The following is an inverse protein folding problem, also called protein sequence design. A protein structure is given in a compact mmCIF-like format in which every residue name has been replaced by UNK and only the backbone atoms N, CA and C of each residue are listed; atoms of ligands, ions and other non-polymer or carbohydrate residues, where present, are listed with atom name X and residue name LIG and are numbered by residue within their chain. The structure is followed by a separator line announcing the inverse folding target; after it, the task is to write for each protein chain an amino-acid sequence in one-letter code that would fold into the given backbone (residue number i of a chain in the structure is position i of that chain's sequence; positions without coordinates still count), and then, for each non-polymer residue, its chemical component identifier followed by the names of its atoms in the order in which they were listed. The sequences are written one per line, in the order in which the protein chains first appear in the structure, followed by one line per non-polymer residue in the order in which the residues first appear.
data_IF_157068390412
#
_entry.id   IF_157068390412
#
_cell.length_a   1.000
_cell.length_b   1.000
_cell.length_c   1.000
_cell.angle_alpha   90.00
_cell.angle_beta   90.00
_cell.angle_gamma   90.00
#
_symmetry.space_group_name_H-M   'P 1'
#
loop_
_entity.id
_entity.type
_entity.pdbx_description
1 polymer ?
#
# COMPACT_ATOMS: atom_id res chain seq x y z
N UNK A 1 67.07 14.31 11.03
CA UNK A 1 66.18 14.04 12.67
C UNK A 1 64.95 13.38 12.46
N UNK A 2 64.60 12.25 13.14
CA UNK A 2 63.66 10.70 13.10
C UNK A 2 62.18 11.43 13.13
N UNK A 3 61.51 10.75 12.62
CA UNK A 3 59.68 10.78 12.82
C UNK A 3 59.46 9.91 14.33
N UNK A 4 58.28 11.00 14.85
CA UNK A 4 57.82 10.41 15.72
C UNK A 4 56.86 9.30 15.91
N UNK A 5 56.33 8.18 16.37
CA UNK A 5 55.89 7.43 16.51
C UNK A 5 54.62 8.17 17.23
N UNK A 6 53.26 7.57 17.02
CA UNK A 6 51.84 8.40 17.76
C UNK A 6 50.83 6.78 16.92
N UNK A 7 50.39 5.90 16.72
CA UNK A 7 49.86 4.60 16.50
C UNK A 7 48.13 4.89 17.48
N UNK A 8 47.14 4.76 17.39
CA UNK A 8 45.94 4.58 18.27
C UNK A 8 46.24 2.93 18.40
N UNK A 9 45.89 2.32 19.61
CA UNK A 9 46.31 0.95 19.86
C UNK A 9 44.60 0.60 19.94
N UNK A 10 43.82 -0.18 18.75
CA UNK A 10 42.74 -0.77 18.88
C UNK A 10 42.67 -1.74 17.42
N UNK A 11 43.29 -2.49 17.95
CA UNK A 11 43.25 -4.07 17.30
C UNK A 11 42.45 -5.15 17.25
N UNK A 12 41.54 -5.79 16.78
CA UNK A 12 39.96 -6.64 16.79
C UNK A 12 41.16 -8.41 16.63
N UNK A 13 41.30 -8.95 17.65
CA UNK A 13 41.22 -9.87 18.02
C UNK A 13 40.34 -10.72 19.18
N UNK A 14 39.11 -11.10 18.68
CA UNK A 14 38.07 -11.64 19.73
C UNK A 14 37.47 -13.07 19.05
N UNK A 15 37.61 -14.10 18.92
CA UNK A 15 36.82 -15.25 18.30
C UNK A 15 35.16 -15.05 18.35
N UNK A 16 34.42 -14.49 17.86
CA UNK A 16 32.89 -14.92 17.98
C UNK A 16 32.47 -15.70 16.88
N UNK A 17 32.00 -16.80 16.93
CA UNK A 17 31.45 -17.97 16.00
C UNK A 17 30.12 -17.01 15.25
N UNK A 18 30.67 -16.01 14.12
CA UNK A 18 29.15 -14.86 13.45
C UNK A 18 28.80 -16.32 12.11
N UNK A 19 27.16 -16.40 12.65
CA UNK A 19 26.34 -17.31 11.21
C UNK A 19 27.10 -17.17 10.20
N UNK A 20 27.12 -18.07 9.26
CA UNK A 20 27.78 -17.72 7.55
C UNK A 20 26.31 -17.53 6.90
N UNK A 21 26.18 -16.29 7.40
CA UNK A 21 25.00 -15.18 6.20
C UNK A 21 25.37 -15.33 4.63
N UNK A 22 26.44 -15.94 4.30
CA UNK A 22 26.90 -15.99 3.00
C UNK A 22 26.23 -17.35 2.27
N UNK A 23 26.10 -18.42 3.02
CA UNK A 23 25.10 -19.58 2.62
C UNK A 23 23.74 -19.34 2.15
N UNK A 24 23.23 -18.38 3.18
CA UNK A 24 21.89 -17.98 3.18
C UNK A 24 21.58 -17.24 1.77
N UNK A 25 22.50 -16.63 1.25
CA UNK A 25 22.41 -15.79 -0.22
C UNK A 25 22.63 -17.01 -1.58
N UNK A 26 23.33 -17.68 -1.22
CA UNK A 26 23.58 -19.20 -2.31
C UNK A 26 22.51 -19.60 -2.34
N UNK A 27 21.83 -19.91 -1.08
CA UNK A 27 20.80 -20.79 -1.84
C UNK A 27 19.29 -20.05 -1.86
N UNK A 28 19.33 -18.67 -2.06
CA UNK A 28 17.88 -17.70 -2.49
C UNK A 28 18.43 -17.68 -4.05
N UNK A 29 19.38 -17.72 -4.47
CA UNK A 29 19.34 -17.34 -5.90
C UNK A 29 19.38 -19.20 -6.82
N UNK A 30 19.60 -20.17 -5.93
CA UNK A 30 18.92 -21.21 -6.51
C UNK A 30 17.59 -21.76 -6.66
N UNK A 31 16.98 -20.82 -6.14
CA UNK A 31 15.52 -21.04 -6.07
C UNK A 31 14.63 -20.29 -7.01
N UNK A 32 15.31 -18.98 -7.32
CA UNK A 32 14.83 -18.19 -8.23
C UNK A 32 14.79 -18.52 -9.59
N UNK A 33 16.23 -19.17 -9.80
CA UNK A 33 16.37 -20.07 -11.16
C UNK A 33 15.28 -20.96 -11.83
N UNK A 34 14.93 -21.87 -10.89
CA UNK A 34 14.36 -22.65 -10.95
C UNK A 34 12.78 -22.50 -11.35
N UNK A 35 12.55 -21.26 -10.66
CA UNK A 35 10.31 -20.87 -10.62
C UNK A 35 10.00 -20.29 -12.22
N UNK A 36 11.55 -19.73 -12.52
CA UNK A 36 11.41 -18.65 -13.76
C UNK A 36 11.39 -19.88 -15.17
N UNK A 37 11.62 -20.88 -15.00
CA UNK A 37 11.31 -21.88 -15.97
C UNK A 37 10.33 -23.11 -15.97
N UNK A 38 9.47 -22.66 -14.88
CA UNK A 38 8.65 -23.75 -14.78
C UNK A 38 7.00 -23.03 -15.43
N UNK A 39 7.40 -21.70 -14.98
CA UNK A 39 6.11 -19.95 -16.50
C UNK A 39 6.25 -20.07 -17.68
N UNK A 40 7.03 -20.24 -18.01
CA UNK A 40 7.80 -20.49 -19.87
C UNK A 40 7.10 -21.66 -20.60
N UNK A 41 6.99 -22.72 -19.82
CA UNK A 41 6.51 -24.24 -20.98
C UNK A 41 5.01 -24.16 -20.95
N UNK A 42 4.33 -23.78 -20.35
CA UNK A 42 2.86 -23.95 -19.87
C UNK A 42 1.91 -23.63 -20.95
N UNK A 43 2.04 -22.91 -21.72
CA UNK A 43 0.98 -22.18 -22.71
C UNK A 43 1.08 -22.71 -24.45
N UNK A 44 0.88 -24.00 -24.83
CA UNK A 44 0.31 -24.55 -25.98
C UNK A 44 -0.80 -25.02 -26.20
N UNK A 45 -2.05 -24.73 -26.22
CA UNK A 45 -3.05 -25.32 -27.35
C UNK A 45 -3.79 -26.82 -26.85
N UNK A 46 -5.04 -26.83 -26.19
CA UNK A 46 -6.13 -27.22 -26.57
C UNK A 46 -7.61 -26.85 -26.51
N UNK A 47 -8.11 -26.35 -27.63
CA UNK A 47 -9.64 -25.97 -27.73
C UNK A 47 -10.52 -27.14 -28.52
N UNK A 48 -11.63 -27.15 -27.84
CA UNK A 48 -12.42 -27.89 -27.98
C UNK A 48 -12.76 -29.37 -28.60
N UNK A 49 -13.16 -30.25 -27.59
CA UNK A 49 -14.30 -31.24 -27.76
C UNK A 49 -15.11 -31.03 -26.15
N UNK A 50 -16.28 -30.49 -26.31
CA UNK A 50 -17.30 -31.17 -25.60
C UNK A 50 -18.25 -32.37 -26.30
N UNK A 51 -18.41 -33.72 -26.15
CA UNK A 51 -18.99 -34.33 -26.75
C UNK A 51 -19.35 -35.86 -25.61
N UNK A 52 -20.50 -36.34 -24.98
CA UNK A 52 -21.16 -37.08 -24.77
C UNK A 52 -20.86 -38.18 -23.50
N UNK A 53 -21.86 -38.47 -22.99
CA UNK A 53 -22.06 -39.70 -22.00
C UNK A 53 -21.37 -39.63 -20.47
N UNK A 54 -22.64 -40.14 -19.69
CA UNK A 54 -22.44 -40.46 -18.55
C UNK A 54 -23.23 -41.61 -18.28
N UNK A 55 -23.26 -43.09 -18.84
CA UNK A 55 -24.10 -44.12 -18.78
C UNK A 55 -23.33 -44.86 -17.24
N UNK A 56 -24.52 -45.39 -16.22
CA UNK A 56 -24.73 -45.55 -15.10
C UNK A 56 -24.43 -47.15 -15.04
N UNK A 57 -23.23 -47.47 -14.03
CA UNK A 57 -22.77 -48.44 -13.88
C UNK A 57 -22.87 -49.51 -12.32
N UNK A 58 -24.00 -49.80 -11.56
CA UNK A 58 -23.95 -50.50 -10.51
C UNK A 58 -23.37 -51.94 -11.05
N UNK A 59 -22.47 -52.12 -11.39
CA UNK A 59 -22.52 -53.73 -11.21
C UNK A 59 -22.91 -54.61 -9.69
N UNK A 60 -23.50 -55.17 -9.40
CA UNK A 60 -24.35 -56.08 -8.54
C UNK A 60 -23.38 -57.24 -8.45
N UNK A 61 -23.22 -57.42 -7.32
CA UNK A 61 -22.69 -58.66 -6.49
C UNK A 61 -23.13 -59.54 -5.62
N UNK A 62 -24.61 -60.32 -6.36
CA UNK A 62 -25.10 -61.15 -5.70
C UNK A 62 -24.29 -62.38 -5.98
N UNK A 63 -24.30 -62.69 -5.11
CA UNK A 63 -23.83 -64.33 -4.98
C UNK A 63 -25.10 -65.27 -4.22
N UNK A 64 -25.27 -66.16 -4.98
CA UNK A 64 -26.61 -67.19 -4.45
C UNK A 64 -25.92 -68.11 -3.56
N UNK A 65 -26.99 -68.74 -2.55
CA UNK A 65 -27.27 -69.98 -1.79
C UNK A 65 -28.37 -69.85 -1.11
N UNK A 66 -29.22 -70.97 -1.11
CA UNK A 66 -30.10 -70.94 -0.48
C UNK A 66 -30.07 -71.89 1.09
N UNK A 67 -30.88 -72.04 2.35
CA UNK A 67 -32.02 -72.70 2.93
C UNK A 67 -32.60 -71.73 3.41
N UNK A 68 -33.70 -72.70 4.25
CA UNK A 68 -34.35 -73.46 5.27
C UNK A 68 -35.21 -72.12 6.72
N UNK A 69 -36.32 -72.05 6.29
CA UNK A 69 -37.52 -71.48 7.24
C UNK A 69 -37.29 -71.98 8.72
N UNK A 70 -37.34 -70.99 9.47
CA UNK A 70 -37.76 -71.42 11.15
C UNK A 70 -38.18 -70.02 12.13
N UNK A 71 -39.02 -70.16 12.48
CA UNK A 71 -39.77 -68.79 13.22
C UNK A 71 -38.92 -67.91 13.82
N UNK A 72 -39.25 -66.62 14.31
CA UNK A 72 -38.84 -65.84 15.68
C UNK A 72 -39.29 -66.37 16.67
N UNK A 73 -38.64 -66.83 17.50
CA UNK A 73 -38.23 -66.42 19.16
C UNK A 73 -36.72 -67.29 19.73
N UNK A 74 -35.96 -66.11 19.49
CA UNK A 74 -34.40 -66.16 19.98
C UNK A 74 -33.57 -64.84 20.43
N UNK A 75 -33.96 -63.90 20.85
CA UNK A 75 -33.28 -62.60 20.94
C UNK A 75 -31.90 -63.58 21.72
N UNK A 76 -30.62 -63.28 20.88
CA UNK A 76 -29.83 -63.36 21.46
C UNK A 76 -29.01 -61.91 22.25
N UNK A 77 -28.98 -63.11 24.14
CA UNK A 77 -28.57 -62.54 24.66
C UNK A 77 -27.14 -61.23 24.38
N UNK A 78 -27.44 -60.37 24.67
CA UNK A 78 -25.83 -59.32 24.69
C UNK A 78 -24.60 -59.92 24.22
N UNK A 79 -24.14 -60.31 23.30
CA UNK A 79 -22.78 -60.63 22.75
C UNK A 79 -22.22 -59.49 23.47
N UNK A 80 -20.63 -59.60 23.81
CA UNK A 80 -20.04 -58.33 24.29
C UNK A 80 -19.64 -58.01 22.57
N UNK A 81 -19.86 -56.78 21.99
CA UNK A 81 -19.36 -55.98 21.05
C UNK A 81 -18.12 -55.35 21.18
N UNK A 82 -17.15 -55.87 21.03
CA UNK A 82 -15.63 -55.49 20.77
C UNK A 82 -15.53 -53.71 20.63
N UNK A 83 -15.07 -53.22 21.78
CA UNK A 83 -15.50 -51.53 21.84
C UNK A 83 -14.69 -50.94 20.75
N UNK A 84 -15.62 -51.14 19.45
CA UNK A 84 -15.02 -50.10 18.12
C UNK A 84 -13.99 -49.19 18.67
N UNK A 85 -12.81 -49.73 18.82
CA UNK A 85 -11.93 -48.44 19.22
C UNK A 85 -11.93 -47.90 18.00
N UNK A 86 -11.88 -46.06 18.74
CA UNK A 86 -12.45 -45.00 18.01
C UNK A 86 -11.23 -44.83 16.93
N UNK A 87 -11.72 -45.39 15.73
CA UNK A 87 -10.68 -45.03 14.54
C UNK A 87 -10.71 -43.79 14.30
N UNK A 88 -10.07 -43.15 14.54
CA UNK A 88 -9.69 -41.67 14.58
C UNK A 88 -10.38 -41.30 12.87
N UNK A 89 -11.01 -40.52 13.11
CA UNK A 89 -11.53 -39.96 11.77
C UNK A 89 -11.18 -39.00 11.01
N UNK A 90 -10.60 -38.60 9.78
CA UNK A 90 -9.56 -38.05 8.91
C UNK A 90 -9.73 -36.89 9.57
N UNK A 91 -8.46 -36.35 10.13
CA UNK A 91 -7.87 -35.45 10.73
C UNK A 91 -7.62 -34.59 9.75
N UNK A 92 -8.13 -33.29 9.84
CA UNK A 92 -7.77 -32.67 8.79
C UNK A 92 -6.29 -31.61 9.54
N UNK A 93 -5.38 -31.41 8.47
CA UNK A 93 -4.69 -30.37 9.83
C UNK A 93 -4.99 -29.07 9.61
N UNK A 94 -4.51 -28.25 10.80
CA UNK A 94 -5.03 -26.71 10.99
C UNK A 94 -4.19 -26.33 10.21
N UNK A 95 -5.33 -25.83 8.99
CA UNK A 95 -4.74 -24.89 8.10
C UNK A 95 -4.76 -23.75 8.55
N UNK A 96 -3.46 -22.86 8.93
CA UNK A 96 -3.06 -21.42 9.77
C UNK A 96 -3.33 -20.50 8.60
N UNK A 97 -4.09 -19.42 8.81
CA UNK A 97 -4.33 -18.48 7.41
C UNK A 97 -3.19 -17.77 7.27
N UNK A 98 -3.12 -17.63 6.17
CA UNK A 98 -2.31 -16.98 5.02
C UNK A 98 -2.11 -15.50 6.37
N UNK A 99 -1.09 -14.74 6.67
CA UNK A 99 -0.47 -14.01 6.65
C UNK A 99 -1.55 -12.56 6.24
N UNK A 100 -1.50 -11.69 7.53
CA UNK A 100 -2.57 -10.44 6.38
C UNK A 100 -1.47 -9.55 5.83
N UNK A 101 -2.34 -9.10 4.72
CA UNK A 101 -1.76 -8.62 3.72
C UNK A 101 -1.63 -7.15 4.44
N UNK A 102 0.14 -6.33 3.96
CA UNK A 102 0.69 -5.31 4.28
C UNK A 102 -0.15 -4.03 3.68
N UNK A 103 -0.77 -3.07 4.26
CA UNK A 103 -1.36 -2.14 3.72
C UNK A 103 -0.76 -1.08 2.43
N UNK A 104 0.56 -0.98 2.70
CA UNK A 104 1.42 -0.15 2.60
C UNK A 104 1.97 -0.95 1.20
N UNK A 105 2.45 -2.35 1.03
CA UNK A 105 2.41 -2.91 -0.71
C UNK A 105 1.11 -2.23 -1.60
N UNK A 106 0.36 -1.75 -1.20
CA UNK A 106 -1.35 -1.31 -1.81
C UNK A 106 -0.95 -0.03 -2.75
N UNK A 107 0.21 0.86 -1.79
CA UNK A 107 0.81 2.70 -2.17
C UNK A 107 1.87 2.73 -2.59
N UNK A 108 2.59 1.35 -2.28
CA UNK A 108 4.28 1.46 -2.78
C UNK A 108 4.75 1.59 -4.10
N UNK A 109 3.52 1.14 -5.48
CA UNK A 109 3.55 1.35 -6.72
C UNK A 109 2.56 1.19 -7.42
N UNK A 110 2.52 1.86 -8.88
CA UNK A 110 1.63 1.78 -9.51
C UNK A 110 0.74 0.00 -10.15
N UNK A 111 1.50 -0.53 -9.89
CA UNK A 111 1.13 -1.97 -10.35
C UNK A 111 0.17 -2.79 -9.37
N UNK A 112 0.40 -2.01 -7.88
CA UNK A 112 -0.79 -2.85 -7.04
C UNK A 112 -1.29 -1.56 -6.56
N UNK A 113 -1.20 -0.47 -6.47
CA UNK A 113 -2.08 1.04 -6.64
C UNK A 113 -2.73 1.00 -7.16
N UNK A 114 -3.50 0.02 -7.57
CA UNK A 114 -4.97 0.12 -8.87
C UNK A 114 -6.17 1.19 -8.29
N UNK A 115 -6.37 1.53 -7.01
CA UNK A 115 -8.20 1.86 -6.81
C UNK A 115 -7.76 3.82 -8.06
N UNK A 116 -9.44 4.25 -7.94
CA UNK A 116 -9.11 5.43 -8.30
C UNK A 116 -8.68 6.24 -7.85
N UNK A 117 -8.08 6.87 -8.35
CA UNK A 117 -7.28 8.47 -7.90
C UNK A 117 -8.09 9.39 -8.24
N UNK A 118 -8.42 10.60 -7.41
CA UNK A 118 -9.20 11.95 -7.83
C UNK A 118 -8.75 12.98 -6.91
N UNK A 119 -9.13 14.45 -6.94
CA UNK A 119 -9.33 15.08 -6.15
C UNK A 119 -10.13 14.72 -4.72
N UNK A 120 -11.27 14.32 -5.42
CA UNK A 120 -12.54 13.85 -4.55
C UNK A 120 -12.21 12.74 -3.88
N UNK A 121 -11.46 11.91 -4.39
CA UNK A 121 -10.78 10.71 -3.59
C UNK A 121 -10.12 10.88 -2.35
N UNK A 122 -8.92 12.03 -2.41
CA UNK A 122 -8.57 12.53 -1.71
C UNK A 122 -9.00 13.81 -0.94
N UNK A 123 -9.58 13.91 -1.20
CA UNK A 123 -9.91 15.55 -0.87
C UNK A 123 -11.51 15.54 -0.81
N UNK A 124 -12.75 14.18 0.05
CA UNK A 124 -13.58 14.55 -0.05
C UNK A 124 -14.19 15.76 1.00
N UNK A 125 -15.46 16.20 0.13
CA UNK A 125 -16.39 17.09 0.96
C UNK A 125 -16.61 18.44 0.86
N UNK A 126 -17.19 19.39 1.36
CA UNK A 126 -17.29 20.72 1.12
C UNK A 126 -15.84 21.49 2.21
N UNK A 127 -15.71 21.00 3.45
CA UNK A 127 -15.05 21.36 4.18
C UNK A 127 -13.83 20.08 4.91
N UNK A 128 -12.90 20.74 5.82
CA UNK A 128 -11.70 19.49 6.48
C UNK A 128 -12.23 19.70 7.82
N UNK A 129 -12.48 18.90 8.78
CA UNK A 129 -12.79 19.06 10.41
C UNK A 129 -11.68 18.26 10.74
N UNK A 130 -10.73 19.05 11.53
CA UNK A 130 -9.69 17.92 12.14
C UNK A 130 -9.42 18.46 13.61
N UNK A 131 -9.98 17.52 14.62
CA UNK A 131 -10.39 17.60 16.07
C UNK A 131 -11.86 18.79 15.81
N UNK A 132 -11.26 19.89 16.94
CA UNK A 132 -11.62 21.20 16.98
C UNK A 132 -12.26 21.83 15.50
N UNK A 133 -11.26 21.96 14.44
CA UNK A 133 -10.65 22.89 13.14
C UNK A 133 -11.65 22.28 12.80
N UNK A 134 -12.64 23.69 12.04
CA UNK A 134 -13.27 23.21 10.89
C UNK A 134 -12.38 24.43 9.40
N UNK A 135 -11.98 23.77 8.52
CA UNK A 135 -11.40 24.42 7.10
C UNK A 135 -12.20 24.37 6.32
N UNK A 136 -12.77 25.59 5.27
CA UNK A 136 -13.52 25.40 4.06
C UNK A 136 -12.99 24.59 2.55
N UNK A 137 -12.96 23.85 1.91
CA UNK A 137 -12.37 23.38 0.48
C UNK A 137 -12.84 24.43 -0.05
N UNK A 138 -11.88 24.94 -0.74
CA UNK A 138 -11.32 25.86 -2.18
C UNK A 138 -11.55 25.25 -3.59
N UNK A 139 -10.89 25.75 -4.40
CA UNK A 139 -11.16 24.97 -5.50
C UNK A 139 -10.24 24.13 -5.28
N UNK A 140 -10.37 22.77 -6.42
CA UNK A 140 -9.69 21.27 -6.46
C UNK A 140 -8.91 21.58 -8.04
N UNK A 141 -7.96 20.78 -8.26
CA UNK A 141 -7.59 20.52 -9.56
C UNK A 141 -6.93 18.87 -9.87
N UNK A 142 -6.74 18.76 -11.43
CA UNK A 142 -5.50 17.65 -11.47
C UNK A 142 -5.11 17.79 -12.98
N UNK A 143 -3.43 17.56 -13.05
CA UNK A 143 -2.99 17.46 -13.94
C UNK A 143 -1.77 16.07 -13.61
N UNK A 144 -1.57 15.71 -15.40
CA UNK A 144 -0.54 15.08 -15.54
C UNK A 144 1.11 16.07 -15.73
N UNK A 145 0.81 16.88 -16.26
CA UNK A 145 1.96 18.36 -16.24
C UNK A 145 2.10 18.66 -14.79
N UNK A 146 2.76 18.16 -14.09
CA UNK A 146 3.08 18.16 -12.74
C UNK A 146 3.99 19.61 -12.79
N UNK A 147 4.76 19.82 -13.88
CA UNK A 147 5.40 20.66 -13.22
C UNK A 147 4.74 22.17 -14.05
N UNK A 148 4.08 22.08 -14.42
CA UNK A 148 3.03 23.21 -15.16
C UNK A 148 2.27 24.18 -13.79
N UNK A 149 2.04 23.14 -12.14
CA UNK A 149 1.52 23.16 -10.92
C UNK A 149 2.63 23.42 -9.91
N UNK A 150 3.55 23.36 -10.36
CA UNK A 150 4.54 23.93 -9.19
C UNK A 150 5.49 25.12 -9.71
N UNK A 151 6.69 25.60 -9.25
CA UNK A 151 6.67 26.58 -9.53
C UNK A 151 8.60 26.61 -8.91
N UNK A 152 9.26 27.29 -9.22
CA UNK A 152 10.65 27.46 -9.38
C UNK A 152 11.38 25.74 -9.52
N UNK A 153 12.39 25.60 -8.20
CA UNK A 153 12.96 24.05 -8.15
C UNK A 153 12.38 23.26 -7.95
N UNK A 154 10.88 23.34 -7.55
CA UNK A 154 10.03 22.07 -7.34
C UNK A 154 9.64 21.97 -8.89
N UNK A 155 9.55 22.52 -9.84
CA UNK A 155 9.20 22.34 -11.07
C UNK A 155 10.10 21.71 -11.77
N UNK A 156 11.25 21.55 -11.62
CA UNK A 156 12.54 20.72 -11.96
C UNK A 156 12.13 19.28 -11.15
N UNK A 157 12.17 19.34 -9.86
CA UNK A 157 12.37 18.29 -8.97
C UNK A 157 11.42 16.98 -9.62
N UNK A 158 9.94 17.72 -9.81
CA UNK A 158 8.41 17.09 -10.43
C UNK A 158 8.69 16.22 -12.01
N UNK A 159 9.59 17.42 -12.59
CA UNK A 159 9.63 16.62 -13.68
C UNK A 159 11.41 15.49 -13.54
N UNK A 160 12.09 15.84 -12.84
CA UNK A 160 12.86 14.78 -13.06
C UNK A 160 13.00 13.74 -12.52
N UNK A 161 11.89 13.15 -12.07
CA UNK A 161 11.48 12.26 -10.91
C UNK A 161 10.15 11.91 -11.69
N UNK A 162 10.00 11.97 -12.61
CA UNK A 162 9.07 11.37 -13.83
C UNK A 162 7.23 11.23 -13.17
N UNK A 163 7.17 12.41 -12.27
CA UNK A 163 5.94 12.84 -11.69
C UNK A 163 5.08 12.39 -12.71
N UNK A 164 3.74 12.00 -12.35
CA UNK A 164 2.56 10.76 -13.33
C UNK A 164 1.77 12.03 -13.36
N UNK A 165 1.47 12.67 -12.58
CA UNK A 165 -0.21 13.02 -12.07
C UNK A 165 0.32 14.11 -10.94
N UNK A 166 -0.11 15.62 -10.20
CA UNK A 166 -0.04 16.24 -9.47
C UNK A 166 -1.64 16.70 -9.23
N UNK A 167 -2.35 16.12 -8.04
CA UNK A 167 -3.89 16.68 -7.28
C UNK A 167 -3.11 18.06 -6.41
N UNK A 168 -4.32 18.78 -6.98
CA UNK A 168 -4.26 19.81 -5.74
C UNK A 168 -5.65 20.19 -5.55
N UNK A 169 -5.49 20.71 -3.82
CA UNK A 169 -6.76 21.22 -2.90
C UNK A 169 -5.92 22.68 -2.38
N UNK A 170 -7.27 23.38 -2.09
CA UNK A 170 -6.66 24.58 -1.11
C UNK A 170 -7.83 24.55 -0.01
N UNK A 171 -7.24 24.71 0.90
CA UNK A 171 -8.31 25.17 2.13
C UNK A 171 -8.19 26.48 2.86
N UNK A 172 -9.22 26.82 3.49
CA UNK A 172 -9.31 27.90 4.00
C UNK A 172 -9.77 28.69 5.08
N UNK A 173 -9.68 29.65 6.07
CA UNK A 173 -9.74 30.07 7.05
C UNK A 173 -9.67 31.41 7.29
N UNK A 174 -10.89 32.44 7.39
CA UNK A 174 -10.20 33.80 7.77
C UNK A 174 -9.65 34.35 6.12
N UNK A 175 -8.66 34.69 6.52
CA UNK A 175 -7.29 35.34 5.79
C UNK A 175 -6.43 34.42 5.58
N UNK A 176 -6.22 33.05 5.86
CA UNK A 176 -5.03 31.56 5.82
C UNK A 176 -5.53 31.19 4.70
N UNK A 177 -4.97 31.04 3.89
CA UNK A 177 -5.37 29.79 3.27
C UNK A 177 -4.26 28.86 2.48
N UNK A 178 -3.67 27.50 2.35
CA UNK A 178 -2.87 26.60 2.24
C UNK A 178 -3.34 25.91 1.13
N UNK A 179 -2.89 25.43 -0.04
CA UNK A 179 -2.70 24.77 -1.25
C UNK A 179 -1.82 23.48 -0.83
N UNK A 180 -2.63 22.61 -1.14
CA UNK A 180 -1.72 21.22 -0.68
C UNK A 180 -1.72 20.30 -2.06
N UNK A 181 -0.62 19.98 -2.56
CA UNK A 181 -0.64 19.13 -3.66
C UNK A 181 0.31 17.77 -3.50
N UNK A 182 -0.73 16.66 -3.98
CA UNK A 182 -0.29 15.44 -4.28
C UNK A 182 0.70 15.23 -5.19
N UNK A 183 1.90 14.78 -5.73
CA UNK A 183 2.30 14.30 -7.06
C UNK A 183 2.59 12.61 -6.26
N UNK A 184 2.01 12.47 -7.51
CA UNK A 184 1.80 10.48 -8.06
C UNK A 184 3.51 10.32 -8.62
N UNK A 185 3.69 9.30 -8.39
CA UNK A 185 4.77 8.57 -9.07
C UNK A 185 4.84 6.84 -9.43
N UNK A 186 5.50 6.67 -9.89
CA UNK A 186 5.16 4.99 -10.35
C UNK A 186 5.46 4.23 -9.42
N UNK A 187 6.72 4.61 -8.35
CA UNK A 187 7.15 4.31 -7.26
C UNK A 187 7.58 4.89 -5.88
N UNK A 188 7.69 4.15 -4.80
CA UNK A 188 7.92 4.67 -3.31
C UNK A 188 9.25 5.31 -3.70
N UNK A 189 10.02 4.40 -4.24
CA UNK A 189 11.62 4.87 -4.78
C UNK A 189 11.43 6.67 -5.17
N UNK A 190 10.89 6.96 -6.57
CA UNK A 190 10.67 7.84 -6.71
C UNK A 190 10.41 9.05 -6.26
N UNK A 191 8.92 8.82 -5.46
CA UNK A 191 8.56 9.42 -4.34
C UNK A 191 9.24 10.04 -3.28
N UNK A 192 9.91 9.44 -2.48
CA UNK A 192 10.65 9.64 -1.89
C UNK A 192 12.39 10.41 -2.12
N UNK A 193 12.67 9.94 -3.34
CA UNK A 193 13.69 10.84 -4.10
C UNK A 193 12.79 12.44 -4.47
N UNK A 194 12.05 12.84 -4.93
CA UNK A 194 11.43 13.78 -5.07
C UNK A 194 11.39 14.59 -3.87
N UNK A 195 10.99 13.98 -2.79
CA UNK A 195 11.05 14.49 -1.83
C UNK A 195 12.01 15.27 -0.58
N UNK A 196 12.98 14.03 -1.32
CA UNK A 196 14.54 14.49 -0.72
C UNK A 196 15.52 15.89 -1.41
N UNK A 197 15.11 15.53 -2.55
CA UNK A 197 15.49 16.51 -3.73
C UNK A 197 15.46 18.01 -3.41
N UNK A 198 13.67 17.68 -2.94
CA UNK A 198 13.00 19.28 -2.70
C UNK A 198 13.88 20.34 -1.81
N UNK A 199 14.72 21.38 -1.74
CA UNK A 199 15.46 21.90 -1.18
C UNK A 199 14.86 23.26 -0.70
N UNK A 200 13.37 23.61 -0.89
CA UNK A 200 12.37 24.37 -0.74
C UNK A 200 12.63 25.69 -1.88
N UNK A 201 13.42 25.41 -2.64
CA UNK A 201 13.18 26.28 -3.79
C UNK A 201 11.53 26.18 -4.71
N UNK A 202 11.05 27.25 -4.55
CA UNK A 202 9.58 27.15 -5.29
C UNK A 202 8.26 26.12 -4.34
N UNK A 203 7.66 26.61 -5.13
CA UNK A 203 6.36 25.33 -3.85
C UNK A 203 5.88 24.81 -5.16
N UNK A 204 4.48 24.35 -4.87
CA UNK A 204 3.20 23.62 -5.39
C UNK A 204 2.24 24.93 -5.31
N UNK A 205 2.14 25.41 -6.54
CA UNK A 205 1.57 26.35 -7.49
C UNK A 205 0.36 26.80 -6.35
N UNK A 206 0.16 27.73 -5.99
CA UNK A 206 -1.42 28.26 -5.38
C UNK A 206 -2.29 28.30 -5.88
N UNK A 207 -3.76 27.64 -5.90
CA UNK A 207 -4.88 27.22 -6.42
C UNK A 207 -6.38 28.25 -6.09
N UNK A 208 -6.05 29.51 -6.84
CA UNK A 208 -7.32 30.12 -6.03
C UNK A 208 -8.88 29.58 -6.68
N UNK A 209 -9.55 30.14 -6.36
CA UNK A 209 -11.35 29.80 -6.59
C UNK A 209 -12.06 29.20 -5.65
N UNK A 210 -13.26 29.19 -5.91
CA UNK A 210 -14.45 28.50 -4.56
C UNK A 210 -14.42 29.35 -3.21
N UNK A 211 -13.92 30.79 -3.32
CA UNK A 211 -13.92 31.43 -2.56
C UNK A 211 -12.95 31.98 -1.58
N UNK A 212 -11.46 31.47 -2.69
CA UNK A 212 -10.08 31.62 -2.51
C UNK A 212 -9.30 32.82 -3.27
N UNK A 213 -9.54 33.87 -2.65
CA UNK A 213 -8.28 34.55 -3.88
C UNK A 213 -6.99 34.06 -4.49
N UNK A 214 -6.13 34.84 -5.14
CA UNK A 214 -4.71 33.75 -5.28
C UNK A 214 -3.62 34.97 -3.82
N UNK A 215 -3.07 33.81 -3.35
CA UNK A 215 -1.78 34.07 -2.59
C UNK A 215 -0.40 33.42 -3.02
N UNK A 216 0.31 33.93 -2.14
CA UNK A 216 1.71 33.19 -2.43
C UNK A 216 1.74 33.09 -3.75
N UNK A 217 2.31 34.85 -4.46
CA UNK A 217 2.82 34.50 -5.93
C UNK A 217 3.84 35.84 -5.54
N UNK A 218 3.94 36.58 -4.63
CA UNK A 218 4.89 37.25 -4.40
C UNK A 218 5.39 37.66 -2.69
N UNK A 219 4.64 36.81 -1.85
CA UNK A 219 4.81 37.07 -0.66
C UNK A 219 5.36 36.21 0.15
N UNK A 220 5.80 35.83 1.13
CA UNK A 220 6.71 34.85 2.21
C UNK A 220 5.57 33.84 2.31
N UNK A 221 5.67 32.55 1.73
CA UNK A 221 5.11 31.31 2.56
C UNK A 221 5.43 30.44 3.17
N UNK A 222 4.99 29.45 3.67
CA UNK A 222 5.27 28.48 4.60
C UNK A 222 5.03 27.41 3.49
N UNK A 223 5.84 26.46 3.21
CA UNK A 223 5.76 25.24 2.79
C UNK A 223 6.06 24.36 3.58
N UNK A 224 5.71 22.66 3.34
CA UNK A 224 6.11 21.73 3.79
C UNK A 224 6.35 20.63 3.02
N UNK A 225 6.76 19.29 2.96
CA UNK A 225 6.98 18.62 2.29
C UNK A 225 6.86 17.07 3.32
N UNK A 226 6.67 16.28 2.21
CA UNK A 226 5.96 14.56 2.79
C UNK A 226 6.06 13.49 1.88
N UNK A 227 6.51 12.44 2.15
CA UNK A 227 6.34 11.43 1.45
C UNK A 227 5.82 9.89 1.63
N UNK A 228 4.88 9.28 1.31
CA UNK A 228 4.36 7.65 1.80
C UNK A 228 3.89 7.11 0.34
N UNK A 229 4.61 5.95 0.31
CA UNK A 229 4.07 5.11 -0.75
C UNK A 229 4.74 5.75 -1.80
N UNK A 230 4.38 5.70 -3.05
CA UNK A 230 4.52 6.32 -4.36
C UNK A 230 3.95 7.83 -4.52
N UNK A 231 3.62 8.38 -3.39
CA UNK A 231 3.17 9.43 -3.43
C UNK A 231 4.20 10.98 -2.24
N UNK A 232 4.16 11.63 -2.68
CA UNK A 232 4.80 13.16 -2.45
C UNK A 232 4.09 14.34 -2.13
N UNK A 233 3.14 15.05 -1.01
CA UNK A 233 2.69 15.77 -1.02
C UNK A 233 3.08 16.98 -0.29
N UNK A 234 3.19 18.51 -0.88
CA UNK A 234 3.66 19.67 -0.37
C UNK A 234 2.57 20.01 -0.28
N UNK A 235 2.98 21.64 0.67
CA UNK A 235 2.17 22.53 1.10
C UNK A 235 2.57 23.93 0.50
N UNK A 236 1.86 24.95 0.15
CA UNK A 236 1.97 26.23 0.09
C UNK A 236 1.09 26.94 0.87
N UNK A 237 1.58 27.75 1.96
CA UNK A 237 0.18 28.39 2.98
C UNK A 237 0.73 30.28 3.04
N UNK A 238 -0.21 30.66 2.83
CA UNK A 238 -0.09 32.01 3.10
C UNK A 238 -1.36 33.25 3.59
N UNK A 239 -1.17 34.49 3.53
CA UNK A 239 -2.25 35.08 3.32
C UNK A 239 -3.29 35.33 2.29
N UNK A 240 -3.98 35.54 2.43
CA UNK A 240 -5.10 36.00 1.28
C UNK A 240 -5.18 37.33 0.88
N UNK A 241 -5.01 38.48 1.98
CA UNK A 241 -4.90 39.44 1.57
C UNK A 241 -3.28 40.25 1.10
N UNK A 242 -2.83 39.72 0.79
CA UNK A 242 -1.56 40.11 -0.04
C UNK A 242 0.13 40.37 0.95
N UNK A 243 -0.21 40.27 2.57
CA UNK A 243 0.41 40.48 3.40
C UNK A 243 1.29 39.16 3.19
N UNK A 244 2.71 39.14 4.35
CA UNK A 244 3.06 38.26 4.34
C UNK A 244 3.18 37.49 5.40
N UNK A 245 3.08 36.24 5.68
CA UNK A 245 2.70 35.25 6.54
C UNK A 245 3.71 35.36 7.41
N UNK A 246 3.35 35.45 8.74
CA UNK A 246 4.04 35.69 9.79
C UNK A 246 4.36 34.31 10.88
N UNK A 247 4.90 34.81 11.84
CA UNK A 247 4.74 33.41 13.07
C UNK A 247 3.60 33.67 13.84
N UNK A 248 3.11 34.42 14.10
CA UNK A 248 1.92 34.88 14.82
C UNK A 248 0.41 34.76 13.43
N UNK A 249 0.77 34.13 12.63
CA UNK A 249 -0.46 33.73 11.99
C UNK A 249 -0.45 32.06 11.74
N UNK A 250 -0.81 31.59 13.11
CA UNK A 250 -1.14 30.30 13.84
C UNK A 250 -2.17 29.47 12.67
N UNK A 251 -2.92 30.53 12.22
CA UNK A 251 -4.03 29.84 10.94
C UNK A 251 -3.36 29.00 9.98
N UNK A 252 -2.45 29.44 9.50
CA UNK A 252 -1.15 29.05 8.45
C UNK A 252 -1.16 27.66 8.71
N UNK A 253 0.06 28.07 9.82
CA UNK A 253 0.78 26.35 10.78
C UNK A 253 -0.04 25.62 10.62
N UNK A 254 -0.86 25.97 11.47
CA UNK A 254 -1.62 24.69 11.83
C UNK A 254 -2.88 23.92 10.57
N UNK A 255 -3.78 24.90 9.90
CA UNK A 255 -3.81 24.41 8.97
C UNK A 255 -2.92 23.67 7.95
N UNK A 256 -1.93 24.28 7.45
CA UNK A 256 -0.57 23.40 7.17
C UNK A 256 -0.33 21.72 7.43
N UNK A 257 -0.24 22.05 8.69
CA UNK A 257 0.05 20.75 9.47
C UNK A 257 -1.06 19.67 9.50
N UNK A 258 -2.11 19.63 9.72
CA UNK A 258 -3.62 19.48 9.69
C UNK A 258 -3.64 19.07 8.24
N UNK A 259 -3.41 19.66 7.35
CA UNK A 259 -3.51 18.88 5.66
C UNK A 259 -2.58 17.91 5.28
N UNK A 260 -1.06 18.10 5.99
CA UNK A 260 -0.49 16.91 5.52
C UNK A 260 -0.42 15.50 6.24
N UNK A 261 -1.20 15.80 7.83
CA UNK A 261 -1.58 14.73 8.36
C UNK A 261 -2.55 14.11 8.13
N UNK A 262 -3.64 14.90 7.26
CA UNK A 262 -4.93 14.50 6.72
C UNK A 262 -4.50 13.73 5.32
N UNK A 263 -3.49 14.34 4.79
CA UNK A 263 -3.04 13.84 3.16
C UNK A 263 -2.68 12.51 3.79
N UNK A 264 -2.02 12.56 4.73
CA UNK A 264 -1.34 10.95 4.84
C UNK A 264 -2.16 9.88 5.30
N UNK A 265 -3.46 10.15 6.09
CA UNK A 265 -4.24 9.28 6.42
C UNK A 265 -4.82 8.82 5.55
N UNK A 266 -5.39 9.58 4.37
CA UNK A 266 -6.10 9.28 2.97
C UNK A 266 -5.49 8.55 1.98
N UNK A 267 -4.37 8.68 2.41
CA UNK A 267 -3.26 7.64 1.19
C UNK A 267 -3.56 6.51 1.90
N UNK A 268 -2.50 6.30 3.36
CA UNK A 268 -2.49 5.20 3.87
C UNK A 268 -4.37 4.22 4.34
N UNK A 269 -5.37 5.08 4.50
CA UNK A 269 -6.75 4.42 4.24
C UNK A 269 -7.02 3.51 2.85
N UNK A 270 -6.52 4.33 1.93
CA UNK A 270 -6.42 3.91 0.28
C UNK A 270 -5.55 2.51 0.50
N UNK A 271 -4.05 2.03 1.36
CA UNK A 271 -3.61 1.06 0.62
C UNK A 271 -4.52 -0.28 1.85
N UNK A 272 -5.22 0.36 3.19
CA UNK A 272 -5.95 -0.20 3.94
C UNK A 272 -7.00 -1.35 3.04
N UNK A 273 -7.81 -0.02 2.44
CA UNK A 273 -9.10 -0.85 1.31
C UNK A 273 -8.77 -1.26 0.58
N UNK A 274 -7.65 -1.28 -0.29
CA UNK A 274 -6.95 -2.41 -1.43
C UNK A 274 -6.74 -3.80 -0.62
N UNK A 275 -6.03 -3.70 0.47
CA UNK A 275 -5.69 -4.65 1.10
C UNK A 275 -6.57 -5.93 1.62
N UNK A 276 -7.67 -4.91 2.37
CA UNK A 276 -8.97 -5.48 2.65
C UNK A 276 -9.65 -6.42 1.40
N UNK A 277 -9.79 -5.33 0.05
CA UNK A 277 -10.36 -5.98 -1.03
C UNK A 277 -9.73 -7.24 -1.80
N UNK A 278 -8.34 -7.27 -1.35
CA UNK A 278 -8.08 -8.27 -1.88
C UNK A 278 -7.54 -9.28 -0.90
N UNK A 279 -7.78 -9.37 0.26
CA UNK A 279 -7.84 -10.68 1.31
C UNK A 279 -9.13 -11.01 1.35
N UNK A 280 -10.11 -10.16 0.73
CA UNK A 280 -11.63 -11.16 0.72
C UNK A 280 -12.10 -12.16 -1.11
N UNK A 281 -10.67 -11.19 -1.87
CA UNK A 281 -11.01 -11.72 -3.36
C UNK A 281 -10.18 -13.32 -3.53
N UNK A 282 -9.21 -13.77 -2.28
CA UNK A 282 -8.34 -15.06 -2.78
C UNK A 282 -9.01 -16.23 -2.23
#
# INVERSE_FOLDING_TARGET
MSFGQGGSPWGPNDGGSTPDWASLAEASEARARKKRWMVIGGAIVATLAVGSAVAWGIVSTNKSNANANKPADQLPSTADIPSEGKSGGPSFDATTPPPPLDPNDFINSAAKDRAPISADTLFPGKKLTFGDRVYTKGATARTTDCSSAAQKGLSGVLKSNNCNQLIRATYYKGNSAVTIGVAVFKTKAEATKAKEQYDFDGAVASLPGSGVPSFCRTTVCRQTANSVGRYTYFTNGGLTNGQDATKKDTVVFSLGDDLQEFTFQQIKRRGEIQASAAATAG
#
